data_IF_624396893347
#
_entry.id   IF_624396893347
#
_cell.length_a   1.000
_cell.length_b   1.000
_cell.length_c   1.000
_cell.angle_alpha   90.00
_cell.angle_beta   90.00
_cell.angle_gamma   90.00
#
_symmetry.space_group_name_H-M   'P 1'
#
loop_
_entity.id
_entity.type
_entity.pdbx_description
1 polymer ?
#
# COMPACT_ATOMS: atom_id res chain seq x y z
N UNK A 1 -42.93 26.69 -82.87
CA UNK A 1 -41.47 25.98 -82.65
C UNK A 1 -40.79 26.50 -81.55
N UNK A 2 -40.55 25.52 -80.70
CA UNK A 2 -40.07 25.78 -79.49
C UNK A 2 -39.19 24.75 -79.20
N UNK A 3 -38.10 25.59 -78.95
CA UNK A 3 -36.64 24.88 -78.00
C UNK A 3 -36.93 25.31 -76.92
N UNK A 4 -36.35 23.77 -76.07
CA UNK A 4 -36.31 23.43 -74.92
C UNK A 4 -34.83 23.57 -74.46
N UNK A 5 -34.48 24.49 -73.56
CA UNK A 5 -33.52 24.41 -73.46
C UNK A 5 -32.75 23.44 -72.13
N UNK A 6 -32.12 22.54 -72.33
CA UNK A 6 -32.11 21.70 -70.97
C UNK A 6 -30.39 22.54 -70.09
N UNK A 7 -30.87 23.11 -68.75
CA UNK A 7 -30.44 23.56 -68.02
C UNK A 7 -29.42 22.09 -67.18
N UNK A 8 -28.03 21.85 -67.68
CA UNK A 8 -27.52 20.65 -66.29
C UNK A 8 -27.55 21.43 -65.10
N UNK A 9 -28.25 21.32 -63.95
CA UNK A 9 -27.83 21.44 -62.91
C UNK A 9 -26.46 20.19 -62.00
N UNK A 10 -25.21 20.57 -62.32
CA UNK A 10 -24.13 20.24 -61.53
C UNK A 10 -24.30 20.07 -60.06
N UNK A 11 -24.76 19.27 -59.47
CA UNK A 11 -24.74 18.75 -57.86
C UNK A 11 -23.62 18.00 -57.38
N UNK A 12 -22.85 19.13 -57.23
CA UNK A 12 -21.20 18.83 -56.63
C UNK A 12 -21.59 18.22 -55.12
N UNK A 13 -21.59 17.10 -54.71
CA UNK A 13 -21.62 16.25 -53.60
C UNK A 13 -20.09 16.31 -53.00
N UNK A 14 -20.46 17.33 -52.01
CA UNK A 14 -19.31 17.27 -51.36
C UNK A 14 -19.15 16.02 -50.45
N UNK A 15 -18.44 15.34 -50.44
CA UNK A 15 -17.94 14.31 -49.63
C UNK A 15 -16.99 14.49 -48.72
N UNK A 16 -18.07 15.03 -47.40
CA UNK A 16 -17.03 15.19 -46.49
C UNK A 16 -16.29 13.65 -45.55
N UNK A 17 -15.33 13.24 -45.83
CA UNK A 17 -14.98 12.31 -45.22
C UNK A 17 -14.16 12.42 -44.19
N UNK A 18 -14.75 12.58 -43.11
CA UNK A 18 -14.90 12.30 -41.91
C UNK A 18 -13.47 11.31 -42.03
N UNK A 19 -12.50 11.55 -41.39
CA UNK A 19 -11.54 10.67 -40.67
C UNK A 19 -11.85 10.29 -39.67
N UNK A 20 -12.09 8.98 -39.65
CA UNK A 20 -11.94 8.06 -37.93
C UNK A 20 -10.66 8.28 -37.93
N UNK A 21 -10.34 8.68 -36.69
CA UNK A 21 -9.06 8.44 -35.88
C UNK A 21 -8.83 7.35 -35.59
N UNK A 22 -8.42 6.45 -35.75
CA UNK A 22 -8.21 5.08 -35.81
C UNK A 22 -7.00 5.14 -34.52
N UNK A 23 -7.50 5.71 -33.28
CA UNK A 23 -6.76 5.63 -32.40
C UNK A 23 -6.08 3.92 -32.04
N UNK A 24 -5.21 3.61 -32.06
CA UNK A 24 -4.39 2.35 -32.29
C UNK A 24 -4.82 1.61 -31.09
N UNK A 25 -4.89 0.35 -31.03
CA UNK A 25 -5.23 -0.38 -29.84
C UNK A 25 -4.75 -0.10 -28.40
N UNK A 26 -2.70 0.21 -29.38
CA UNK A 26 -1.75 0.56 -28.66
C UNK A 26 -1.62 1.75 -27.57
N UNK A 27 -2.53 3.04 -28.59
CA UNK A 27 -2.60 3.89 -27.58
C UNK A 27 -3.72 3.76 -26.48
N UNK A 28 -4.70 2.84 -27.24
CA UNK A 28 -5.90 2.82 -26.02
C UNK A 28 -5.27 1.74 -24.59
N UNK A 29 -4.53 1.11 -24.73
CA UNK A 29 -4.05 0.04 -24.01
C UNK A 29 -2.81 0.76 -23.39
N UNK A 30 -2.04 1.81 -23.36
CA UNK A 30 -0.70 2.68 -23.12
C UNK A 30 -1.70 3.30 -21.93
N UNK A 31 -2.95 4.19 -22.47
CA UNK A 31 -3.72 4.95 -21.77
C UNK A 31 -4.79 3.96 -20.38
N UNK A 32 -4.95 2.58 -20.25
CA UNK A 32 -5.45 1.79 -19.67
C UNK A 32 -4.41 1.34 -18.52
N UNK A 33 -3.09 0.98 -18.95
CA UNK A 33 -2.24 0.83 -18.09
C UNK A 33 -1.76 1.76 -17.42
N UNK A 34 -1.60 3.14 -17.32
CA UNK A 34 -1.54 4.00 -16.19
C UNK A 34 -2.80 3.94 -15.28
N UNK A 35 -2.38 2.69 -14.44
CA UNK A 35 -3.34 2.21 -13.28
C UNK A 35 -3.03 3.22 -12.59
N UNK A 36 -4.05 3.73 -11.98
CA UNK A 36 -4.22 4.76 -10.71
C UNK A 36 -4.03 3.93 -8.75
N UNK A 37 -3.10 3.11 -9.37
CA UNK A 37 -2.71 2.78 -7.89
C UNK A 37 -1.60 3.90 -7.43
N UNK A 38 -1.97 3.82 -5.66
CA UNK A 38 -1.32 4.53 -5.30
C UNK A 38 0.37 3.93 -5.42
N UNK A 39 1.03 4.98 -5.01
CA UNK A 39 2.48 4.76 -3.92
C UNK A 39 2.53 4.26 -2.76
N UNK A 40 3.32 3.20 -2.78
CA UNK A 40 3.62 2.12 -2.08
C UNK A 40 5.01 2.27 -0.84
N UNK A 41 5.09 2.20 0.24
CA UNK A 41 5.98 2.03 0.75
C UNK A 41 6.00 0.78 1.89
N UNK A 42 7.28 0.52 2.32
CA UNK A 42 7.28 -0.04 3.21
C UNK A 42 7.15 0.66 4.73
N UNK A 43 6.77 0.12 6.11
CA UNK A 43 6.89 0.85 7.06
C UNK A 43 7.49 -0.23 8.31
N UNK A 44 8.68 0.43 8.51
CA UNK A 44 10.11 -0.62 8.52
C UNK A 44 10.40 0.20 9.62
N UNK A 45 11.28 -0.87 11.11
CA UNK A 45 11.87 -0.33 12.23
C UNK A 45 12.98 0.50 12.03
N UNK A 46 13.15 1.56 12.41
CA UNK A 46 14.26 1.75 12.05
C UNK A 46 15.52 1.31 13.06
N UNK A 47 15.31 0.55 13.37
CA UNK A 47 16.44 -0.21 13.93
C UNK A 47 16.40 -1.71 13.70
N UNK A 48 17.40 -2.21 12.78
CA UNK A 48 17.49 -3.81 12.08
C UNK A 48 17.13 -4.74 13.31
N UNK A 49 17.48 -4.37 14.64
CA UNK A 49 17.84 -5.44 15.41
C UNK A 49 18.67 -6.95 15.13
N UNK A 50 18.14 -7.85 14.68
CA UNK A 50 19.13 -9.18 14.38
C UNK A 50 18.97 -9.53 12.77
N UNK A 51 18.49 -8.80 11.87
CA UNK A 51 18.29 -8.89 10.40
C UNK A 51 18.69 -7.67 9.78
N UNK A 52 19.90 -8.17 8.95
CA UNK A 52 20.11 -6.61 8.29
C UNK A 52 19.48 -6.11 7.24
N UNK A 53 18.59 -6.75 6.83
CA UNK A 53 17.47 -6.60 5.78
C UNK A 53 16.17 -5.53 6.76
N UNK A 54 16.51 -5.23 8.07
CA UNK A 54 15.50 -4.78 9.38
C UNK A 54 14.22 -5.73 9.07
N UNK A 55 13.15 -5.16 9.72
CA UNK A 55 11.68 -5.54 9.80
C UNK A 55 10.78 -4.63 9.55
N UNK A 56 9.67 -5.47 8.41
CA UNK A 56 8.56 -4.49 8.11
C UNK A 56 7.64 -4.77 8.80
N UNK A 57 6.47 -3.76 8.52
CA UNK A 57 5.35 -4.24 8.86
C UNK A 57 4.69 -5.37 8.19
N UNK A 58 3.66 -6.36 7.85
CA UNK A 58 3.71 -7.50 7.56
C UNK A 58 2.23 -8.39 6.95
N UNK A 59 1.67 -8.89 6.37
CA UNK A 59 0.81 -9.27 6.44
C UNK A 59 1.30 -10.87 6.43
N UNK A 60 0.47 -11.16 7.11
CA UNK A 60 0.79 -13.12 7.51
C UNK A 60 0.77 -13.87 6.53
N UNK A 61 1.53 -14.11 5.94
CA UNK A 61 1.06 -14.72 4.56
C UNK A 61 2.40 -15.03 3.31
N UNK A 62 2.28 -14.70 2.27
CA UNK A 62 2.90 -14.08 1.34
C UNK A 62 2.77 -13.80 0.20
N UNK A 63 3.03 -12.64 0.00
CA UNK A 63 3.08 -11.69 -1.14
C UNK A 63 1.55 -11.13 -1.72
N UNK A 64 0.61 -11.74 -2.83
CA UNK A 64 -0.76 -11.76 -3.39
C UNK A 64 -1.57 -12.66 -2.67
N UNK A 65 -0.80 -13.70 -1.91
CA UNK A 65 -1.64 -14.66 -0.94
C UNK A 65 -1.58 -14.65 0.66
N UNK A 66 -1.31 -13.36 0.82
CA UNK A 66 -1.08 -13.12 2.04
C UNK A 66 -2.56 -13.24 2.63
N UNK A 67 -2.62 -13.17 3.84
CA UNK A 67 -3.92 -13.93 4.53
C UNK A 67 -4.88 -12.63 5.06
N UNK A 68 -6.15 -11.95 4.76
CA UNK A 68 -6.16 -10.36 5.30
C UNK A 68 -7.26 -11.19 6.80
N UNK A 69 -7.56 -11.93 6.90
CA UNK A 69 -8.19 -12.88 8.43
C UNK A 69 -7.58 -13.40 9.51
N UNK A 70 -5.36 -13.42 9.42
CA UNK A 70 -4.73 -12.87 10.08
C UNK A 70 -4.15 -11.32 10.24
N UNK A 71 -3.90 -11.48 11.83
CA UNK A 71 -2.63 -10.51 12.74
C UNK A 71 -1.60 -10.23 11.86
N UNK A 72 -1.64 -9.19 12.07
CA UNK A 72 -0.45 -8.41 10.97
C UNK A 72 0.99 -8.73 11.75
N UNK A 73 1.84 -8.73 11.53
CA UNK A 73 3.27 -9.00 11.98
C UNK A 73 4.65 -8.36 11.75
N UNK A 74 5.58 -8.34 12.26
CA UNK A 74 6.83 -8.08 11.58
C UNK A 74 7.82 -8.80 10.63
N UNK A 75 8.20 -8.96 9.76
CA UNK A 75 8.80 -9.88 8.77
C UNK A 75 10.11 -8.79 8.29
N UNK A 76 11.22 -9.40 7.74
CA UNK A 76 12.49 -9.40 7.42
C UNK A 76 11.40 -8.72 6.11
N UNK A 77 12.41 -7.57 5.92
CA UNK A 77 11.80 -6.17 4.57
C UNK A 77 12.16 -6.96 2.93
N UNK A 78 11.61 -6.93 2.20
CA UNK A 78 11.69 -7.61 1.23
C UNK A 78 12.14 -6.57 -0.19
N UNK A 79 12.42 -5.47 0.23
CA UNK A 79 12.75 -4.11 -0.67
C UNK A 79 14.10 -4.39 -1.11
N UNK A 80 15.79 -5.17 -0.36
CA UNK A 80 16.02 -5.51 -0.60
C UNK A 80 16.05 -6.61 -2.55
N UNK A 81 14.78 -7.37 -2.25
CA UNK A 81 15.28 -7.53 -4.24
C UNK A 81 14.69 -6.54 -5.10
N UNK A 82 14.21 -5.24 -4.92
CA UNK A 82 14.20 -3.83 -5.50
C UNK A 82 13.32 -3.47 -5.87
N UNK A 83 12.17 -4.12 -4.80
CA UNK A 83 10.49 -3.50 -5.22
C UNK A 83 9.87 -3.48 -3.74
N UNK A 84 9.06 -2.82 -3.36
CA UNK A 84 8.14 -2.89 -1.65
C UNK A 84 6.66 -4.23 -2.67
N UNK A 85 7.13 -4.74 -1.71
CA UNK A 85 6.24 -6.36 -1.66
C UNK A 85 4.35 -6.03 -1.26
N UNK A 86 3.82 -6.31 -2.34
CA UNK A 86 2.27 -6.06 -2.00
C UNK A 86 1.76 -6.11 -0.50
N UNK A 87 2.27 -7.51 0.13
CA UNK A 87 1.76 -7.85 1.16
C UNK A 87 2.95 -7.00 2.91
N UNK A 88 3.23 -5.52 2.04
CA UNK A 88 4.70 -5.10 3.14
C UNK A 88 4.34 -3.07 2.75
N UNK A 89 3.25 -3.44 1.50
CA UNK A 89 3.33 -2.46 0.60
C UNK A 89 2.15 -1.27 1.31
N UNK A 90 2.09 -0.15 2.02
CA UNK A 90 1.55 0.74 2.41
C UNK A 90 1.35 1.93 1.70
N UNK A 91 0.14 2.23 1.56
CA UNK A 91 -0.45 3.67 0.87
C UNK A 91 0.31 4.87 1.17
N UNK A 92 1.33 5.45 0.49
CA UNK A 92 2.07 6.58 0.80
C UNK A 92 1.19 8.04 1.12
N UNK A 93 0.17 8.26 0.08
CA UNK A 93 -0.69 9.05 0.53
C UNK A 93 -1.57 9.14 1.61
N UNK A 94 -1.60 7.99 2.40
CA UNK A 94 -2.90 7.99 3.52
C UNK A 94 -1.85 8.01 4.82
N UNK A 95 -0.30 7.61 4.59
CA UNK A 95 0.05 7.39 5.77
C UNK A 95 0.01 8.81 6.79
N UNK A 96 0.75 10.13 6.25
CA UNK A 96 0.34 11.67 6.51
C UNK A 96 -1.01 11.64 7.17
N UNK A 97 -1.92 11.05 6.78
CA UNK A 97 -3.70 11.43 7.56
C UNK A 97 -3.69 10.39 8.34
N UNK A 98 -2.44 9.26 9.06
CA UNK A 98 -2.93 8.38 10.04
C UNK A 98 -3.52 7.31 9.18
N UNK A 99 -3.58 6.92 8.17
CA UNK A 99 -4.15 5.95 7.66
C UNK A 99 -3.82 5.08 7.12
N UNK A 100 -2.82 3.46 7.45
CA UNK A 100 -2.14 2.32 7.46
C UNK A 100 -3.00 1.21 6.61
N UNK A 101 -2.91 1.74 5.30
CA UNK A 101 -3.87 0.92 3.91
C UNK A 101 -2.92 -0.02 3.30
N UNK A 102 -3.36 -1.05 2.79
CA UNK A 102 -2.52 -1.71 2.36
C UNK A 102 -3.36 -1.69 0.81
N UNK A 103 -2.73 -1.22 -0.29
CA UNK A 103 -3.87 -1.01 -1.28
C UNK A 103 -4.46 -2.18 -2.20
N UNK A 104 -3.42 -2.96 -2.44
CA UNK A 104 -3.51 -4.61 -3.58
C UNK A 104 -4.56 -5.50 -2.72
N UNK A 105 -4.63 -5.27 -1.23
CA UNK A 105 -5.98 -6.55 -0.44
C UNK A 105 -6.92 -5.27 -0.57
N UNK A 106 -7.11 -4.11 -0.50
CA UNK A 106 -8.31 -2.92 -0.01
C UNK A 106 -8.52 -2.76 1.17
N UNK A 107 -7.71 -2.79 1.98
CA UNK A 107 -7.31 -3.15 3.85
C UNK A 107 -7.00 -2.24 4.71
N UNK A 108 -7.78 -1.68 5.72
CA UNK A 108 -6.77 -1.07 6.65
C UNK A 108 -6.25 -1.64 7.80
N UNK A 109 -4.97 -1.46 8.23
CA UNK A 109 -4.93 -1.26 9.56
C UNK A 109 -5.54 -0.84 10.88
N UNK A 110 -5.69 -1.80 11.76
CA UNK A 110 -6.87 -1.83 12.82
C UNK A 110 -6.28 -2.22 13.83
N UNK A 111 -6.70 -1.45 15.43
CA UNK A 111 -6.34 -2.03 17.02
C UNK A 111 -7.04 -2.99 16.48
N UNK A 112 -7.26 -4.07 17.53
CA UNK A 112 -7.68 -5.39 17.76
C UNK A 112 -8.58 -4.76 18.99
N UNK A 113 -7.87 -4.03 19.47
CA UNK A 113 -8.37 -3.37 21.08
C UNK A 113 -7.49 -2.12 21.88
N UNK A 114 -7.75 -0.92 22.43
CA UNK A 114 -6.68 -0.11 22.56
C UNK A 114 -6.28 -0.81 23.95
N UNK A 115 -6.02 -1.77 24.35
CA UNK A 115 -4.96 -2.13 25.45
C UNK A 115 -3.77 -2.51 25.30
N UNK A 116 -2.82 -2.97 26.09
CA UNK A 116 -1.37 -3.02 25.69
C UNK A 116 -1.94 -4.55 25.54
N UNK A 117 -0.73 -5.35 24.68
CA UNK A 117 -0.76 -6.31 24.07
C UNK A 117 -1.55 -6.43 23.14
N UNK A 118 -2.29 -5.63 22.84
CA UNK A 118 -3.73 -5.91 21.77
C UNK A 118 -2.40 -6.02 20.48
N UNK A 119 -3.25 -6.56 19.34
CA UNK A 119 -3.15 -7.34 18.18
C UNK A 119 -3.12 -5.92 16.81
N UNK A 120 -2.96 -5.91 16.05
CA UNK A 120 -3.47 -5.32 14.65
C UNK A 120 -3.96 -6.30 13.70
N UNK A 121 -5.05 -6.08 13.35
CA UNK A 121 -5.57 -6.47 12.64
C UNK A 121 -5.89 -6.04 11.36
N UNK A 122 -6.47 -6.61 10.46
CA UNK A 122 -7.02 -5.76 8.88
C UNK A 122 -8.66 -6.01 8.73
N UNK A 123 -8.96 -4.93 8.14
CA UNK A 123 -10.36 -4.51 8.10
C UNK A 123 -10.67 -3.86 6.80
N UNK A 124 -11.82 -3.91 6.32
CA UNK A 124 -12.22 -2.78 5.26
C UNK A 124 -11.91 -1.44 5.56
N UNK A 125 -11.42 -0.37 4.81
CA UNK A 125 -11.08 0.78 5.29
C UNK A 125 -12.42 1.72 5.14
N UNK A 126 -12.65 2.03 6.54
CA UNK A 126 -14.27 2.50 7.37
C UNK A 126 -13.97 4.18 7.95
N UNK A 127 -12.37 4.28 8.36
CA UNK A 127 -11.68 5.52 8.70
C UNK A 127 -12.71 5.41 10.45
N UNK A 128 -12.91 4.53 11.01
CA UNK A 128 -13.21 4.04 12.52
C UNK A 128 -12.24 4.64 13.32
N UNK A 129 -12.19 5.12 14.54
CA UNK A 129 -11.08 5.59 15.25
C UNK A 129 -10.44 4.36 15.52
N UNK A 130 -10.21 3.56 15.29
CA UNK A 130 -9.46 1.82 15.60
C UNK A 130 -8.08 1.96 14.18
N UNK A 131 -8.31 2.41 13.25
CA UNK A 131 -8.22 2.23 12.12
C UNK A 131 -7.26 4.10 11.76
N UNK A 132 -7.06 4.80 13.17
CA UNK A 132 -6.84 6.27 13.31
C UNK A 132 -5.35 5.99 13.89
N UNK A 133 -4.52 5.92 13.65
CA UNK A 133 -3.08 6.20 14.37
C UNK A 133 -2.47 8.05 14.16
N UNK A 134 -1.84 7.82 15.04
CA UNK A 134 -0.44 9.37 15.05
C UNK A 134 0.95 8.73 14.56
N UNK A 135 1.49 8.88 13.55
CA UNK A 135 3.06 9.04 13.27
C UNK A 135 3.71 10.00 13.59
N UNK A 136 4.30 10.08 14.55
CA UNK A 136 4.94 11.06 15.20
C UNK A 136 6.32 11.14 14.55
N UNK A 137 7.30 12.33 14.94
CA UNK A 137 8.03 12.85 14.42
C UNK A 137 9.32 11.69 14.57
N UNK A 138 9.35 11.21 15.73
CA UNK A 138 10.32 10.68 16.60
C UNK A 138 10.23 8.64 16.21
N UNK A 139 9.29 8.67 14.98
CA UNK A 139 9.14 7.59 14.86
C UNK A 139 8.33 6.70 15.46
N UNK A 140 7.27 7.25 16.36
CA UNK A 140 6.26 6.00 17.10
C UNK A 140 4.88 6.51 16.28
N UNK A 141 4.35 5.15 16.32
CA UNK A 141 3.21 5.28 15.95
C UNK A 141 2.07 5.03 16.85
N UNK A 142 1.16 5.39 17.04
CA UNK A 142 0.02 5.69 18.19
C UNK A 142 -1.30 5.29 17.76
N UNK A 143 -1.76 4.84 18.23
CA UNK A 143 -3.54 4.85 18.09
C UNK A 143 -4.04 6.01 18.98
N UNK A 144 -5.00 6.29 17.71
CA UNK A 144 -5.64 7.75 17.98
C UNK A 144 -6.37 7.54 19.97
N UNK A 145 -6.94 6.40 19.97
CA UNK A 145 -7.85 6.05 21.20
C UNK A 145 -7.13 5.90 21.68
N UNK A 146 -5.56 5.47 22.27
CA UNK A 146 -4.62 5.97 23.91
C UNK A 146 -3.78 6.39 22.91
N UNK A 147 -3.00 7.32 22.89
CA UNK A 147 -1.73 7.92 22.83
C UNK A 147 -0.50 7.63 23.66
N UNK A 148 -1.07 6.63 24.84
CA UNK A 148 0.25 6.10 25.38
C UNK A 148 0.87 4.73 25.11
N UNK A 149 0.14 4.17 23.97
CA UNK A 149 0.28 2.65 23.52
C UNK A 149 1.46 3.15 22.49
N UNK A 150 2.11 2.44 21.59
CA UNK A 150 2.69 2.63 20.53
C UNK A 150 2.82 1.45 20.15
N UNK A 151 3.21 1.28 18.73
CA UNK A 151 3.37 0.26 18.01
C UNK A 151 4.22 -0.65 18.37
N UNK A 152 4.33 -1.96 18.51
CA UNK A 152 5.81 -2.35 18.87
C UNK A 152 5.98 -3.83 18.49
N UNK A 153 7.43 -4.08 18.17
CA UNK A 153 7.49 -5.39 17.28
C UNK A 153 8.32 -6.06 18.87
N UNK A 154 7.84 -7.74 18.62
CA UNK A 154 8.59 -8.21 19.92
C UNK A 154 9.97 -8.43 20.07
N UNK A 155 10.02 -8.89 21.49
CA UNK A 155 11.68 -9.13 21.45
C UNK A 155 11.63 -10.68 20.82
N UNK A 156 11.25 -10.97 20.75
CA UNK A 156 11.24 -12.66 20.44
C UNK A 156 10.80 -12.88 18.54
N UNK A 157 11.75 -13.77 18.27
CA UNK A 157 11.56 -13.73 16.84
C UNK A 157 11.39 -15.26 16.42
N UNK A 158 10.55 -15.87 15.32
CA UNK A 158 10.95 -17.15 14.89
C UNK A 158 11.45 -17.17 13.66
N UNK A 159 11.45 -18.03 12.94
CA UNK A 159 12.36 -18.46 11.63
C UNK A 159 10.62 -18.34 10.50
N UNK A 160 11.11 -17.81 9.24
CA UNK A 160 9.90 -18.01 8.28
C UNK A 160 10.12 -19.00 7.58
N UNK A 161 9.38 -19.10 6.72
CA UNK A 161 9.15 -20.26 5.21
C UNK A 161 10.11 -20.00 4.60
N UNK A 162 10.97 -18.79 4.12
CA UNK A 162 11.81 -19.05 2.89
C UNK A 162 13.04 -17.87 3.05
N UNK A 163 13.80 -17.40 2.16
CA UNK A 163 15.32 -17.04 2.10
C UNK A 163 16.47 -17.07 2.17
N UNK A 164 17.10 -16.86 1.35
CA UNK A 164 18.86 -17.20 1.96
C UNK A 164 19.40 -15.74 2.35
N UNK A 165 19.66 -15.35 3.34
CA UNK A 165 19.50 -16.19 5.16
C UNK A 165 17.82 -16.17 5.02
N UNK A 166 17.44 -17.59 5.49
CA UNK A 166 15.98 -17.35 6.32
C UNK A 166 15.22 -16.39 6.07
N UNK A 167 14.09 -16.14 6.34
CA UNK A 167 13.05 -14.84 6.76
C UNK A 167 13.18 -14.49 8.56
N UNK A 168 12.73 -13.75 9.12
CA UNK A 168 12.84 -13.69 10.23
C UNK A 168 11.56 -13.14 10.78
N UNK A 169 10.56 -13.47 11.95
CA UNK A 169 9.43 -12.78 11.89
C UNK A 169 9.31 -12.42 13.46
N UNK A 170 8.75 -11.31 13.63
CA UNK A 170 8.43 -10.82 14.79
C UNK A 170 6.57 -10.49 15.17
N UNK A 171 6.33 -10.89 16.95
CA UNK A 171 5.01 -10.60 16.60
C UNK A 171 4.72 -8.88 16.46
N UNK A 172 3.41 -8.43 16.38
CA UNK A 172 3.58 -6.81 16.23
C UNK A 172 2.15 -7.03 16.97
N UNK A 173 2.40 -5.28 17.75
CA UNK A 173 1.40 -5.26 19.61
C UNK A 173 1.51 -3.90 19.83
N UNK A 174 0.09 -3.80 20.62
CA UNK A 174 0.40 -2.50 21.04
C UNK A 174 1.38 -2.88 22.45
N UNK A 175 2.08 -1.76 22.84
CA UNK A 175 2.61 -1.40 24.32
C UNK A 175 3.29 0.05 24.71
N UNK A 176 2.99 0.14 26.27
CA UNK A 176 3.40 0.94 26.50
C UNK A 176 4.59 1.67 25.78
N UNK A 177 4.08 3.27 25.64
CA UNK A 177 5.55 3.66 24.98
C UNK A 177 6.31 4.16 26.09
N UNK A 178 7.61 3.27 25.58
CA UNK A 178 8.76 3.54 26.80
C UNK A 178 10.38 3.39 26.07
N UNK A 179 11.19 4.45 26.77
CA UNK A 179 12.56 4.04 26.02
C UNK A 179 13.57 3.34 26.24
N UNK A 180 13.00 1.77 27.28
CA UNK A 180 13.55 0.46 27.06
C UNK A 180 12.97 0.13 25.77
N UNK A 181 11.97 -0.02 25.05
CA UNK A 181 11.44 -0.90 23.53
C UNK A 181 12.22 0.81 22.58
N UNK A 182 13.07 1.51 22.78
CA UNK A 182 12.84 2.28 21.50
C UNK A 182 13.42 1.63 20.05
N UNK A 183 14.36 0.45 19.89
CA UNK A 183 14.52 -0.21 18.94
C UNK A 183 13.40 -1.03 18.45
N UNK A 184 12.45 -1.27 19.03
CA UNK A 184 11.41 -1.99 18.59
C UNK A 184 9.69 -0.83 18.56
N UNK A 185 10.28 0.41 18.87
CA UNK A 185 8.57 1.21 18.76
C UNK A 185 9.16 2.45 17.99
N UNK A 186 10.01 2.37 16.85
CA UNK A 186 10.25 3.28 15.99
C UNK A 186 10.29 2.98 14.51
N UNK A 187 9.92 3.73 13.82
CA UNK A 187 9.36 3.16 12.49
C UNK A 187 9.56 4.08 11.61
N UNK A 188 10.18 3.80 10.57
CA UNK A 188 10.50 5.15 9.08
C UNK A 188 9.10 4.35 8.33
N UNK A 189 9.32 5.28 6.94
CA UNK A 189 8.83 4.75 5.80
C UNK A 189 9.70 4.90 4.39
N UNK A 190 10.17 3.91 3.75
CA UNK A 190 10.51 3.40 2.70
C UNK A 190 10.18 3.05 1.25
N UNK A 191 9.57 3.61 0.40
CA UNK A 191 9.99 3.36 -1.26
C UNK A 191 11.25 2.98 -1.58
N UNK A 192 10.48 1.62 -2.27
CA UNK A 192 11.83 1.50 -3.51
C UNK A 192 12.06 2.69 -4.53
N UNK A 193 13.46 3.08 -4.59
CA UNK A 193 14.05 3.61 -5.11
C UNK A 193 14.21 3.15 -6.77
#
# INVERSE_FOLDING_TARGET
MSRFFYFCLFFSFLILLSSCDKQSVADIVASIEETDYPETAEVYLLNNLNDTRGFCIDMTGYKTNADVNKALQTHSCYSYQGSVSVDQGFDVSKISNGEFSLPFFNVCMEVESAEPSSGLILRDCDKNPKQQFVFESDGKIKPVNDLSLCLTASGDYREGGGGSPVHLIRDLSLSACDVSFATRQRWGIRSSN
#
